data_IF_713482980458
#
_entry.id   IF_713482980458
#
_cell.length_a   1.000
_cell.length_b   1.000
_cell.length_c   1.000
_cell.angle_alpha   90.00
_cell.angle_beta   90.00
_cell.angle_gamma   90.00
#
_symmetry.space_group_name_H-M   'P 1'
#
loop_
_entity.id
_entity.type
_entity.pdbx_description
1 polymer ?
#
# COMPACT_ATOMS: atom_id res chain seq x y z
N UNK A 1 -29.13 22.14 -0.50
CA UNK A 1 -28.80 20.90 -0.64
C UNK A 1 -29.20 20.14 -1.52
N UNK A 2 -28.76 20.05 -3.02
CA UNK A 2 -29.73 19.09 -3.78
C UNK A 2 -29.93 17.30 -4.02
N UNK A 3 -30.54 16.49 -3.88
CA UNK A 3 -30.23 15.07 -3.50
C UNK A 3 -29.02 14.73 -4.37
N UNK A 4 -28.88 15.66 -5.96
CA UNK A 4 -28.22 15.03 -6.71
C UNK A 4 -26.42 15.21 -5.77
N UNK A 5 -26.34 16.27 -5.26
CA UNK A 5 -24.98 16.48 -4.78
C UNK A 5 -24.54 15.72 -3.28
N UNK A 6 -25.65 15.65 -2.67
CA UNK A 6 -25.37 14.71 -1.52
C UNK A 6 -24.71 13.46 -1.86
N UNK A 7 -25.72 12.71 -2.77
CA UNK A 7 -25.42 11.14 -3.29
C UNK A 7 -23.83 11.46 -3.69
N UNK A 8 -23.58 12.27 -4.65
CA UNK A 8 -22.07 12.65 -5.58
C UNK A 8 -21.12 12.33 -4.03
N UNK A 9 -21.58 13.24 -3.05
CA UNK A 9 -20.17 13.48 -1.90
C UNK A 9 -20.58 11.99 -0.81
N UNK A 10 -21.67 11.67 -0.63
CA UNK A 10 -21.74 9.95 -0.09
C UNK A 10 -20.41 8.72 -0.77
N UNK A 11 -21.04 9.47 -2.52
CA UNK A 11 -20.15 7.79 -2.96
C UNK A 11 -18.81 8.23 -2.97
N UNK A 12 -18.34 10.05 -3.49
CA UNK A 12 -17.02 9.91 -3.40
C UNK A 12 -15.96 9.27 -1.93
N UNK A 13 -16.75 9.72 -0.79
CA UNK A 13 -16.16 9.42 0.47
C UNK A 13 -16.09 8.01 0.94
N UNK A 14 -17.48 7.43 0.27
CA UNK A 14 -17.30 5.83 0.52
C UNK A 14 -16.18 5.09 -0.24
N UNK A 15 -15.98 5.60 -1.54
CA UNK A 15 -15.28 5.07 -2.50
C UNK A 15 -13.45 4.92 -1.59
N UNK A 16 -13.04 6.37 -1.28
CA UNK A 16 -11.79 6.85 -0.75
C UNK A 16 -11.99 5.86 0.54
N UNK A 17 -12.92 6.13 1.76
CA UNK A 17 -12.70 5.50 2.74
C UNK A 17 -12.50 3.21 2.58
N UNK A 18 -13.29 2.90 1.65
CA UNK A 18 -12.99 1.57 1.03
C UNK A 18 -11.47 1.01 0.44
N UNK A 19 -11.28 2.31 -0.41
CA UNK A 19 -9.96 2.16 -0.96
C UNK A 19 -8.53 2.52 -0.19
N UNK A 20 -8.96 3.18 1.16
CA UNK A 20 -8.13 3.06 2.00
C UNK A 20 -8.26 1.85 2.95
N UNK A 21 -9.16 1.61 3.61
CA UNK A 21 -9.43 0.40 4.17
C UNK A 21 -8.76 -0.75 3.53
N UNK A 22 -8.58 -0.66 2.02
CA UNK A 22 -8.12 -1.93 0.87
C UNK A 22 -6.72 -2.16 1.52
N UNK A 23 -6.17 -1.60 0.80
CA UNK A 23 -4.88 -0.70 1.13
C UNK A 23 -4.12 -0.97 2.48
N UNK A 24 -4.98 -0.27 3.44
CA UNK A 24 -4.47 -0.53 4.59
C UNK A 24 -4.26 -2.06 5.25
N UNK A 25 -5.69 -2.59 5.03
CA UNK A 25 -5.59 -4.27 5.31
C UNK A 25 -4.35 -5.34 4.64
N UNK A 26 -4.06 -3.98 3.23
CA UNK A 26 -3.68 -5.25 2.07
C UNK A 26 -1.97 -4.86 2.60
N UNK A 27 -1.53 -4.08 2.69
CA UNK A 27 -0.24 -3.85 3.82
C UNK A 27 0.69 -4.62 5.36
N UNK A 28 -0.52 -4.47 6.04
CA UNK A 28 -0.79 -5.43 7.23
C UNK A 28 -0.68 -6.56 6.33
N UNK A 29 -0.88 -7.12 5.95
CA UNK A 29 -1.60 -8.90 5.45
C UNK A 29 -0.31 -9.66 4.48
N UNK A 30 0.40 -7.97 3.77
CA UNK A 30 1.37 -8.64 2.69
C UNK A 30 2.59 -9.17 3.48
N UNK A 31 2.97 -10.37 3.26
CA UNK A 31 4.07 -11.28 3.75
C UNK A 31 5.16 -10.35 3.45
N UNK A 32 6.59 -10.16 4.31
CA UNK A 32 7.78 -9.73 3.88
C UNK A 32 7.90 -10.60 2.49
N UNK A 33 7.89 -9.89 1.39
CA UNK A 33 8.49 -9.88 0.03
C UNK A 33 10.32 -10.77 1.03
N UNK A 34 10.31 -11.99 -0.03
CA UNK A 34 11.70 -12.97 0.63
C UNK A 34 12.63 -11.32 -0.04
N UNK A 35 13.43 -11.47 0.16
CA UNK A 35 14.62 -10.20 -0.57
C UNK A 35 15.90 -11.48 -0.89
N UNK A 36 16.45 -11.50 -1.86
CA UNK A 36 17.55 -11.87 -2.07
C UNK A 36 18.66 -10.89 -1.12
N UNK A 37 19.22 -12.26 -0.20
CA UNK A 37 20.10 -12.14 0.44
C UNK A 37 21.28 -10.71 0.15
N UNK A 38 21.12 -9.47 0.43
CA UNK A 38 21.88 -8.36 0.01
C UNK A 38 23.73 -8.56 0.45
N UNK A 39 23.94 -9.58 1.37
CA UNK A 39 25.11 -9.58 1.92
C UNK A 39 25.75 -10.59 1.02
N UNK A 40 25.40 -11.40 0.28
CA UNK A 40 26.01 -12.30 -0.66
C UNK A 40 26.68 -11.83 -1.98
N UNK A 41 26.34 -11.13 -2.21
CA UNK A 41 27.53 -9.75 -3.01
C UNK A 41 28.81 -8.81 -2.31
N UNK A 42 28.27 -8.67 -1.48
CA UNK A 42 29.04 -7.69 -0.58
C UNK A 42 30.46 -8.42 0.39
N UNK A 43 30.52 -10.05 0.18
CA UNK A 43 31.51 -11.04 0.36
C UNK A 43 32.99 -11.06 -0.10
N UNK A 44 32.95 -10.76 -1.99
CA UNK A 44 33.54 -11.33 -2.65
C UNK A 44 34.18 -9.54 -2.61
N UNK A 45 34.20 -8.45 -2.37
CA UNK A 45 35.12 -7.63 -2.54
C UNK A 45 36.44 -7.77 -1.57
N UNK A 46 37.42 -8.08 -1.75
CA UNK A 46 38.70 -7.52 -1.16
C UNK A 46 38.91 -5.67 -0.87
N UNK A 47 38.83 -5.57 0.19
CA UNK A 47 38.94 -3.79 0.63
C UNK A 47 40.39 -3.50 -0.18
N UNK A 48 41.07 -2.72 -0.93
CA UNK A 48 42.12 -1.69 -1.52
C UNK A 48 42.35 -1.58 -0.26
#
# INVERSE_FOLDING_TARGET
MTTSAIIMIVLTQGTVITATIYFFRKVLKTPPKSEPDSYKDNNDTPRD
#
